data_IF_277387600667
#
_entry.id   IF_277387600667
#
_cell.length_a   1.000
_cell.length_b   1.000
_cell.length_c   1.000
_cell.angle_alpha   90.00
_cell.angle_beta   90.00
_cell.angle_gamma   90.00
#
_symmetry.space_group_name_H-M   'P 1'
#
loop_
_entity.id
_entity.type
_entity.pdbx_description
1 polymer ?
#
# COMPACT_ATOMS: atom_id res chain seq x y z
N UNK A 1 -60.45 37.16 35.24
CA UNK A 1 -59.64 36.44 35.89
C UNK A 1 -58.60 35.55 34.66
N UNK A 2 -57.88 36.85 33.85
CA UNK A 2 -56.37 37.28 34.36
C UNK A 2 -55.46 36.33 33.55
N UNK A 3 -54.91 36.21 32.24
CA UNK A 3 -53.51 35.52 31.71
C UNK A 3 -52.72 36.66 32.77
N UNK A 4 -51.56 36.01 32.99
CA UNK A 4 -49.96 36.82 32.92
C UNK A 4 -49.21 36.74 31.44
N UNK A 5 -49.19 37.78 30.46
CA UNK A 5 -48.01 38.00 29.83
C UNK A 5 -46.82 38.04 30.46
N UNK A 6 -45.68 37.53 30.27
CA UNK A 6 -44.09 37.88 30.34
C UNK A 6 -43.00 37.99 28.92
N UNK A 7 -42.50 38.98 28.75
CA UNK A 7 -41.99 39.71 27.70
C UNK A 7 -40.56 39.13 27.26
N UNK A 8 -40.34 39.54 25.68
CA UNK A 8 -39.08 39.17 25.12
C UNK A 8 -38.52 40.00 25.82
N UNK A 9 -36.58 39.25 25.60
CA UNK A 9 -35.68 39.52 25.26
C UNK A 9 -35.29 39.53 24.30
N UNK A 10 -34.58 40.43 23.38
CA UNK A 10 -33.57 40.38 22.60
C UNK A 10 -32.34 40.39 22.99
N UNK A 11 -31.63 39.35 22.51
CA UNK A 11 -30.31 39.11 22.75
C UNK A 11 -29.85 39.36 21.25
N UNK A 12 -28.47 40.36 21.99
CA UNK A 12 -27.42 41.64 21.24
C UNK A 12 -26.62 40.39 20.37
N UNK A 13 -26.79 40.65 18.91
CA UNK A 13 -25.15 39.99 18.51
C UNK A 13 -24.32 41.00 18.40
N UNK A 14 -22.99 40.74 19.32
CA UNK A 14 -21.91 40.96 19.17
C UNK A 14 -20.64 40.48 17.88
N UNK A 15 -19.99 41.55 17.21
CA UNK A 15 -19.16 40.98 16.28
C UNK A 15 -18.04 40.20 16.51
N UNK A 16 -17.35 38.82 15.62
CA UNK A 16 -16.35 38.24 15.51
C UNK A 16 -14.97 39.50 15.54
N UNK A 17 -13.61 39.25 16.23
CA UNK A 17 -12.59 39.74 15.94
C UNK A 17 -12.30 39.24 14.78
N UNK A 18 -12.31 40.48 13.64
CA UNK A 18 -11.25 40.11 12.36
C UNK A 18 -9.52 40.52 12.32
N UNK A 19 -9.02 39.64 11.70
CA UNK A 19 -7.37 39.95 11.62
C UNK A 19 -6.72 39.44 12.68
N UNK A 20 -5.88 37.90 12.32
CA UNK A 20 -4.68 37.82 12.48
C UNK A 20 -3.57 37.65 10.72
N UNK A 21 -2.75 39.16 11.49
CA UNK A 21 -2.19 39.29 10.85
C UNK A 21 -0.36 38.74 11.10
N UNK A 22 -0.08 37.55 10.15
CA UNK A 22 1.10 36.60 9.97
C UNK A 22 2.44 37.37 9.10
N UNK A 23 2.48 38.56 9.48
CA UNK A 23 4.39 39.37 8.98
C UNK A 23 5.26 38.08 8.83
N UNK A 24 5.50 37.64 8.04
CA UNK A 24 7.09 37.61 7.48
C UNK A 24 8.19 37.35 8.21
N UNK A 25 9.05 36.08 7.98
CA UNK A 25 9.99 35.58 8.76
C UNK A 25 10.42 34.30 7.59
N UNK A 26 11.56 34.89 6.46
CA UNK A 26 12.60 34.43 6.06
C UNK A 26 13.05 33.06 6.18
N UNK A 27 13.20 32.23 4.96
CA UNK A 27 15.03 32.01 4.11
C UNK A 27 15.01 30.67 3.55
N UNK A 28 15.29 31.18 2.26
CA UNK A 28 16.44 30.15 1.27
C UNK A 28 16.51 28.84 1.52
N UNK A 29 16.76 28.19 0.47
CA UNK A 29 17.35 27.17 0.18
C UNK A 29 17.28 26.97 -1.73
N UNK A 30 18.49 27.22 -1.91
CA UNK A 30 19.00 27.53 -3.57
C UNK A 30 18.55 26.48 -4.86
N UNK A 31 18.43 27.58 -5.91
CA UNK A 31 18.52 26.44 -6.92
C UNK A 31 20.06 26.23 -7.93
N UNK A 32 20.00 25.20 -7.96
CA UNK A 32 20.84 24.58 -8.65
C UNK A 32 20.70 23.15 -9.29
N UNK A 33 20.23 22.90 -10.61
CA UNK A 33 20.59 21.97 -11.35
C UNK A 33 20.12 21.95 -13.24
N UNK A 34 20.54 22.93 -14.02
CA UNK A 34 20.34 22.42 -15.31
C UNK A 34 21.91 22.01 -16.07
N UNK A 35 20.89 20.63 -16.07
CA UNK A 35 22.46 19.74 -16.51
C UNK A 35 21.41 18.81 -17.38
N UNK A 36 21.78 18.36 -18.79
CA UNK A 36 21.00 17.61 -19.52
C UNK A 36 21.12 16.09 -19.49
N UNK A 37 20.62 15.29 -20.47
CA UNK A 37 20.92 14.61 -20.99
C UNK A 37 19.56 13.99 -21.98
N UNK A 38 20.38 13.94 -23.01
CA UNK A 38 19.54 13.43 -24.73
C UNK A 38 19.98 11.83 -24.63
N UNK A 39 19.29 11.28 -25.06
CA UNK A 39 19.16 9.82 -25.51
C UNK A 39 19.18 8.89 -25.51
N UNK A 40 18.72 7.76 -25.07
CA UNK A 40 19.03 6.34 -26.08
C UNK A 40 17.37 5.74 -26.11
N UNK A 41 17.63 5.27 -27.17
CA UNK A 41 16.69 4.13 -28.28
C UNK A 41 16.69 2.74 -28.17
N UNK A 42 15.82 2.29 -28.47
CA UNK A 42 15.87 0.82 -28.54
C UNK A 42 16.61 -0.34 -27.82
N UNK A 43 15.33 -0.50 -26.89
CA UNK A 43 15.61 -2.23 -26.21
C UNK A 43 14.94 -3.46 -27.56
N UNK A 44 15.44 -4.24 -28.88
CA UNK A 44 14.62 -4.57 -29.58
C UNK A 44 14.73 -6.41 -29.04
N UNK A 45 13.94 -7.43 -29.14
CA UNK A 45 13.84 -8.47 -27.88
C UNK A 45 15.32 -9.47 -28.46
N UNK A 46 15.47 -10.14 -27.94
CA UNK A 46 16.27 -11.26 -27.96
C UNK A 46 15.03 -12.72 -26.89
N UNK A 47 14.77 -13.45 -27.53
CA UNK A 47 14.12 -14.83 -26.50
C UNK A 47 15.21 -16.10 -26.91
N UNK A 48 15.03 -16.13 -25.62
CA UNK A 48 15.80 -17.38 -24.84
C UNK A 48 15.50 -18.07 -23.74
N UNK A 49 15.02 -19.17 -23.90
CA UNK A 49 14.35 -19.99 -23.56
C UNK A 49 14.86 -20.41 -21.80
N UNK A 50 16.32 -19.84 -21.10
CA UNK A 50 16.18 -19.61 -20.12
C UNK A 50 16.92 -17.94 -19.57
N UNK A 51 15.27 -17.54 -19.61
CA UNK A 51 15.82 -15.80 -18.53
C UNK A 51 15.99 -16.04 -17.45
N UNK A 52 16.78 -15.83 -17.05
CA UNK A 52 17.47 -15.83 -15.81
C UNK A 52 17.51 -14.22 -15.48
N UNK A 53 16.47 -14.09 -14.92
CA UNK A 53 15.68 -12.36 -14.21
C UNK A 53 16.54 -12.13 -13.79
N UNK A 54 17.96 -10.98 -14.22
CA UNK A 54 18.61 -10.24 -13.29
C UNK A 54 18.13 -8.27 -13.18
N UNK A 55 17.08 -7.99 -13.22
CA UNK A 55 15.96 -7.11 -12.61
C UNK A 55 15.94 -6.39 -10.98
N UNK A 56 16.20 -7.74 -9.72
CA UNK A 56 16.00 -7.37 -8.67
C UNK A 56 17.01 -7.52 -8.52
N UNK A 57 17.93 -6.59 -7.23
CA UNK A 57 18.95 -6.87 -6.40
C UNK A 57 19.10 -7.66 -5.21
N UNK A 58 18.30 -8.84 -5.19
CA UNK A 58 17.25 -9.78 -4.48
C UNK A 58 17.71 -11.14 -4.92
N UNK A 59 18.51 -11.78 -4.67
CA UNK A 59 18.93 -13.40 -4.77
C UNK A 59 18.33 -13.90 -4.72
N UNK A 60 17.67 -14.30 -5.81
CA UNK A 60 16.64 -15.70 -5.10
C UNK A 60 16.66 -16.93 -4.91
N UNK A 61 16.09 -17.20 -3.68
CA UNK A 61 16.53 -18.45 -2.94
C UNK A 61 14.63 -19.11 -3.17
N UNK A 62 14.77 -20.73 -4.34
CA UNK A 62 13.68 -20.88 -4.23
C UNK A 62 12.98 -21.22 -2.89
N UNK A 63 11.89 -21.14 -3.28
CA UNK A 63 11.00 -21.81 -1.91
C UNK A 63 10.89 -23.16 -1.70
N UNK A 64 10.55 -23.69 -0.11
CA UNK A 64 9.85 -24.74 -0.07
C UNK A 64 9.03 -25.53 -0.67
N UNK A 65 8.00 -24.83 -1.33
CA UNK A 65 7.14 -25.41 -1.95
C UNK A 65 7.79 -25.87 -3.69
N UNK A 66 8.48 -24.70 -3.96
CA UNK A 66 9.03 -25.22 -5.62
C UNK A 66 10.18 -26.20 -5.34
N UNK A 67 10.82 -26.32 -4.47
CA UNK A 67 11.40 -28.04 -4.11
C UNK A 67 10.64 -29.18 -3.52
N UNK A 68 9.83 -28.74 -3.22
CA UNK A 68 8.22 -29.93 -3.30
C UNK A 68 8.08 -30.37 -4.53
N UNK A 69 8.11 -29.27 -4.98
CA UNK A 69 7.20 -29.42 -6.75
C UNK A 69 8.16 -30.62 -7.37
N UNK A 70 9.63 -29.70 -7.30
CA UNK A 70 10.88 -30.36 -8.27
C UNK A 70 11.24 -32.11 -8.03
N UNK A 71 10.79 -32.11 -6.37
CA UNK A 71 11.32 -33.41 -5.90
C UNK A 71 9.94 -34.46 -6.13
N UNK A 72 8.82 -33.74 -6.15
CA UNK A 72 7.20 -34.28 -6.73
C UNK A 72 7.62 -34.63 -8.30
N UNK A 73 7.84 -34.71 -8.97
CA UNK A 73 7.73 -34.63 -10.47
C UNK A 73 9.20 -35.78 -10.53
N UNK A 74 10.46 -35.50 -10.17
CA UNK A 74 11.10 -36.35 -10.52
C UNK A 74 10.74 -37.62 -9.43
N UNK A 75 10.03 -37.62 -8.52
CA UNK A 75 9.56 -38.74 -8.19
C UNK A 75 8.71 -39.48 -8.55
N UNK A 76 7.92 -38.79 -9.50
CA UNK A 76 6.19 -39.26 -10.07
C UNK A 76 7.41 -40.15 -11.38
N UNK A 77 8.14 -39.10 -11.90
CA UNK A 77 9.00 -40.17 -13.44
C UNK A 77 9.93 -41.38 -12.63
N UNK A 78 10.26 -41.58 -11.46
CA UNK A 78 10.61 -42.67 -10.67
C UNK A 78 10.14 -43.61 -11.02
N UNK A 79 8.75 -43.39 -10.11
CA UNK A 79 7.32 -44.36 -10.18
C UNK A 79 6.95 -45.00 -11.55
N UNK A 80 6.81 -43.74 -12.40
CA UNK A 80 6.40 -44.33 -13.88
C UNK A 80 7.42 -45.06 -14.46
N UNK A 81 9.12 -45.15 -14.28
CA UNK A 81 9.77 -45.89 -14.44
C UNK A 81 9.72 -46.69 -14.04
N UNK A 82 9.87 -46.90 -12.72
CA UNK A 82 9.50 -48.75 -12.31
C UNK A 82 8.43 -48.83 -12.30
N UNK A 83 7.42 -48.50 -12.91
CA UNK A 83 5.74 -49.37 -13.25
C UNK A 83 6.39 -49.85 -14.70
N UNK A 84 6.97 -48.55 -15.31
CA UNK A 84 7.24 -49.69 -16.80
C UNK A 84 8.24 -51.00 -16.94
N UNK A 85 9.20 -50.81 -16.19
CA UNK A 85 9.96 -51.82 -15.54
C UNK A 85 9.28 -53.22 -14.64
N UNK A 86 9.12 -52.86 -14.09
CA UNK A 86 7.54 -54.10 -13.40
C UNK A 86 6.51 -54.73 -14.19
N UNK A 87 6.01 -53.96 -15.37
CA UNK A 87 4.70 -54.39 -15.92
C UNK A 87 5.23 -54.96 -17.63
N UNK A 88 6.27 -54.00 -17.93
CA UNK A 88 7.26 -54.20 -19.30
C UNK A 88 8.19 -55.15 -18.90
N UNK A 89 8.28 -56.35 -19.47
CA UNK A 89 9.70 -57.39 -19.40
C UNK A 89 10.89 -56.52 -20.21
N UNK A 90 10.75 -55.39 -20.32
CA UNK A 90 12.22 -54.75 -20.70
C UNK A 90 13.53 -55.70 -20.02
N UNK A 91 13.17 -55.70 -18.89
CA UNK A 91 14.87 -56.00 -18.40
C UNK A 91 14.15 -57.51 -17.30
N UNK A 92 13.57 -58.15 -17.70
CA UNK A 92 12.89 -59.68 -17.95
C UNK A 92 13.71 -60.62 -18.66
N UNK A 93 13.52 -62.40 -18.07
CA UNK A 93 14.60 -63.24 -17.85
C UNK A 93 14.61 -63.52 -19.48
N UNK A 94 13.75 -63.50 -20.17
CA UNK A 94 13.51 -63.74 -22.16
C UNK A 94 14.64 -62.43 -22.51
N UNK A 95 14.65 -60.92 -21.80
CA UNK A 95 15.90 -60.56 -22.20
C UNK A 95 17.67 -60.59 -21.88
N UNK A 96 17.47 -61.57 -20.80
CA UNK A 96 18.31 -62.24 -20.06
C UNK A 96 18.58 -63.31 -21.63
N UNK A 97 17.56 -64.14 -21.95
CA UNK A 97 17.57 -65.56 -22.65
C UNK A 97 18.50 -64.88 -23.85
N UNK A 98 17.87 -64.02 -24.66
CA UNK A 98 18.57 -63.47 -26.05
C UNK A 98 20.20 -62.76 -25.26
N UNK A 99 20.41 -62.23 -24.23
CA UNK A 99 21.76 -61.63 -24.05
C UNK A 99 22.79 -63.46 -23.46
N UNK A 100 21.72 -64.23 -23.02
CA UNK A 100 22.34 -65.94 -22.38
C UNK A 100 22.53 -66.62 -23.45
N UNK A 101 21.99 -66.80 -24.35
CA UNK A 101 22.80 -66.97 -25.69
C UNK A 101 23.81 -66.30 -25.35
N UNK A 102 24.93 -65.45 -24.86
CA UNK A 102 25.90 -64.60 -25.13
C UNK A 102 26.96 -64.65 -23.38
N UNK A 103 26.31 -65.05 -22.64
CA UNK A 103 26.81 -65.22 -20.87
C UNK A 103 26.01 -65.62 -19.98
N UNK A 104 25.76 -66.33 -19.17
CA UNK A 104 25.31 -66.79 -18.18
C UNK A 104 26.18 -66.43 -17.15
N UNK A 105 25.75 -65.81 -15.88
CA UNK A 105 26.17 -66.11 -14.63
C UNK A 105 24.98 -65.70 -13.41
N UNK A 106 24.62 -66.90 -12.92
CA UNK A 106 23.55 -66.39 -11.64
C UNK A 106 24.23 -65.72 -10.70
N UNK A 107 23.76 -65.19 -9.50
CA UNK A 107 24.27 -65.38 -8.34
C UNK A 107 22.81 -65.16 -7.19
N UNK A 108 22.59 -65.85 -6.50
CA UNK A 108 21.26 -65.71 -5.30
C UNK A 108 21.51 -64.63 -4.20
N UNK A 109 20.47 -64.57 -3.81
CA UNK A 109 20.59 -63.03 -2.97
C UNK A 109 19.29 -63.47 -1.73
N UNK A 110 19.37 -63.61 -0.61
CA UNK A 110 19.15 -64.48 0.50
C UNK A 110 17.85 -64.29 1.24
N UNK A 111 17.27 -64.85 2.19
CA UNK A 111 15.71 -65.11 2.34
C UNK A 111 14.80 -63.97 3.10
N UNK A 112 16.21 -63.06 4.13
CA UNK A 112 15.85 -61.73 4.82
C UNK A 112 14.73 -60.90 4.61
N UNK A 113 13.53 -60.58 4.00
CA UNK A 113 12.48 -59.20 3.59
C UNK A 113 11.17 -60.27 3.32
N UNK A 114 11.09 -62.15 3.32
CA UNK A 114 9.73 -62.38 2.56
C UNK A 114 8.70 -62.34 3.20
N UNK A 115 8.83 -61.40 4.35
CA UNK A 115 7.33 -60.24 4.50
C UNK A 115 7.17 -59.09 3.83
N UNK A 116 7.93 -58.37 3.31
CA UNK A 116 7.78 -57.54 2.27
C UNK A 116 7.47 -58.08 1.11
N UNK A 117 7.51 -58.93 0.54
CA UNK A 117 7.25 -59.50 -0.51
C UNK A 117 5.66 -60.24 -0.77
N UNK A 118 5.42 -60.66 0.17
CA UNK A 118 3.68 -60.78 0.88
C UNK A 118 3.20 -59.57 0.74
N UNK A 119 3.34 -58.04 1.57
CA UNK A 119 2.98 -57.28 1.49
C UNK A 119 2.95 -56.62 -0.10
N UNK A 120 3.88 -57.33 -1.11
CA UNK A 120 4.27 -56.13 -2.28
C UNK A 120 3.07 -56.72 -3.05
N UNK A 121 2.78 -58.24 -3.01
CA UNK A 121 2.59 -58.58 -3.94
C UNK A 121 0.69 -58.64 -4.28
N UNK A 122 -0.07 -58.33 -3.00
CA UNK A 122 -1.14 -58.42 -2.87
C UNK A 122 -1.50 -56.64 -3.23
N UNK A 123 -2.68 -56.26 -3.98
CA UNK A 123 -3.15 -55.63 -4.66
C UNK A 123 -3.54 -53.99 -3.97
N UNK A 124 -4.37 -54.71 -2.91
CA UNK A 124 -4.89 -54.01 -1.83
C UNK A 124 -3.84 -53.45 -1.04
N UNK A 125 -3.23 -54.21 -0.59
CA UNK A 125 -2.09 -54.06 0.55
C UNK A 125 -0.95 -52.74 0.35
N UNK A 126 -0.84 -52.69 -1.30
CA UNK A 126 0.09 -51.69 -1.90
C UNK A 126 -0.75 -50.99 -1.81
N UNK A 127 -1.76 -50.51 -2.21
CA UNK A 127 -2.80 -49.33 -2.19
C UNK A 127 -2.82 -48.58 -0.65
N UNK A 128 -2.73 -49.71 0.35
CA UNK A 128 -3.68 -49.00 1.58
C UNK A 128 -1.97 -48.35 1.90
N UNK A 129 -0.57 -48.85 1.99
CA UNK A 129 0.79 -48.42 2.34
C UNK A 129 0.97 -46.90 1.43
N UNK A 130 0.78 -46.93 -0.19
CA UNK A 130 0.86 -45.69 -0.96
C UNK A 130 -0.21 -44.87 0.12
N UNK A 131 -1.60 -44.82 0.12
CA UNK A 131 -2.17 -43.69 1.02
C UNK A 131 -1.96 -43.53 2.12
N UNK A 132 -1.69 -44.03 3.57
CA UNK A 132 -0.88 -44.22 4.34
C UNK A 132 0.41 -43.40 4.19
N UNK A 133 1.21 -43.36 3.54
CA UNK A 133 2.64 -42.57 3.25
C UNK A 133 2.51 -41.43 2.51
N UNK A 134 1.17 -41.22 1.18
CA UNK A 134 0.88 -40.04 0.53
C UNK A 134 0.14 -39.23 1.43
N UNK A 135 -1.00 -39.83 1.96
CA UNK A 135 -2.04 -38.76 2.70
C UNK A 135 -1.35 -37.98 3.73
N UNK A 136 -0.71 -37.87 4.63
CA UNK A 136 0.11 -37.63 5.90
C UNK A 136 1.00 -36.54 5.03
N UNK A 137 2.29 -37.18 4.02
CA UNK A 137 2.94 -36.38 3.12
C UNK A 137 2.34 -35.12 2.53
N UNK A 138 1.23 -35.83 1.89
CA UNK A 138 0.12 -34.61 1.25
C UNK A 138 -0.09 -33.36 2.07
N UNK A 139 -0.68 -34.16 3.03
CA UNK A 139 -1.25 -33.17 3.96
C UNK A 139 -0.19 -32.02 4.97
N UNK A 140 1.19 -32.70 5.23
CA UNK A 140 2.06 -31.70 5.39
C UNK A 140 2.78 -30.91 4.28
N UNK A 141 2.50 -31.07 3.43
CA UNK A 141 3.16 -30.46 1.84
C UNK A 141 1.54 -29.43 1.42
N UNK A 142 1.01 -29.81 1.77
CA UNK A 142 -0.24 -29.17 0.85
C UNK A 142 -1.27 -28.21 2.03
N UNK A 143 -0.97 -28.81 3.22
CA UNK A 143 -1.81 -28.15 4.44
C UNK A 143 -1.40 -26.77 3.88
N UNK A 144 -2.17 -25.59 4.05
CA UNK A 144 -1.84 -24.56 3.91
C UNK A 144 -1.09 -23.95 4.91
N UNK A 145 0.29 -23.14 4.57
CA UNK A 145 0.93 -22.08 5.90
C UNK A 145 -0.83 -21.39 5.76
N UNK A 146 -1.31 -21.56 6.53
CA UNK A 146 -2.16 -20.29 7.62
C UNK A 146 -0.90 -19.50 8.21
N UNK A 147 0.17 -19.73 7.37
CA UNK A 147 0.86 -18.35 7.89
C UNK A 147 0.36 -17.28 7.86
N UNK A 148 -0.90 -16.70 8.72
CA UNK A 148 -1.16 -15.11 8.45
C UNK A 148 -0.28 -15.03 7.04
N UNK A 149 -0.63 -14.59 6.36
CA UNK A 149 0.37 -13.95 5.05
C UNK A 149 0.45 -12.39 5.52
N UNK A 150 1.75 -11.86 5.39
CA UNK A 150 1.80 -10.75 6.41
C UNK A 150 1.26 -10.11 5.23
N UNK A 151 0.31 -9.09 5.85
CA UNK A 151 -0.69 -8.25 5.13
C UNK A 151 0.23 -7.17 4.33
N UNK A 152 0.09 -7.50 2.97
CA UNK A 152 0.95 -6.61 2.06
C UNK A 152 1.02 -5.32 2.43
N UNK A 153 2.52 -5.01 3.11
CA UNK A 153 3.05 -3.72 3.14
C UNK A 153 2.22 -2.67 2.44
N UNK A 154 1.86 -1.51 2.56
CA UNK A 154 1.41 -0.54 1.44
C UNK A 154 3.05 0.33 1.94
N UNK A 155 3.87 0.69 0.55
CA UNK A 155 5.06 1.51 0.38
C UNK A 155 4.65 2.75 -0.13
N UNK A 156 5.10 3.35 0.48
CA UNK A 156 5.31 4.69 0.00
C UNK A 156 5.60 5.34 -1.59
N UNK A 157 4.93 6.56 -1.59
CA UNK A 157 5.24 6.15 -3.38
C UNK A 157 6.01 6.61 -4.08
N UNK A 158 6.55 6.15 -4.94
CA UNK A 158 7.79 6.33 -5.50
C UNK A 158 8.77 7.31 -6.03
N UNK A 159 7.63 8.23 -5.70
CA UNK A 159 8.37 9.77 -6.22
C UNK A 159 7.53 10.76 -5.47
N UNK A 160 7.80 11.62 -4.76
CA UNK A 160 7.60 12.87 -4.23
C UNK A 160 8.85 13.77 -5.00
N UNK A 161 9.33 13.92 -5.75
CA UNK A 161 10.60 14.74 -6.14
C UNK A 161 9.21 16.18 -5.98
N UNK A 162 10.00 17.43 -5.36
CA UNK A 162 9.59 18.71 -5.91
C UNK A 162 9.25 19.14 -7.45
N UNK A 163 9.70 18.21 -8.28
CA UNK A 163 9.63 19.05 -9.62
C UNK A 163 8.37 17.99 -10.14
N UNK A 164 7.94 16.64 -9.63
CA UNK A 164 7.13 15.99 -10.30
C UNK A 164 6.07 15.79 -9.34
N UNK A 165 5.35 16.55 -9.33
CA UNK A 165 4.11 17.22 -8.59
C UNK A 165 2.85 15.69 -8.95
N UNK A 166 3.28 14.83 -9.87
CA UNK A 166 2.75 13.43 -10.28
C UNK A 166 3.18 12.54 -9.07
N UNK A 167 2.04 11.81 -8.01
CA UNK A 167 2.44 10.74 -7.23
C UNK A 167 2.37 9.35 -7.99
N UNK A 168 3.14 8.69 -7.84
CA UNK A 168 3.34 7.22 -8.69
C UNK A 168 2.67 5.92 -7.37
N UNK A 169 1.21 5.96 -7.14
CA UNK A 169 1.21 4.65 -6.01
C UNK A 169 1.00 3.57 -6.44
N UNK A 170 1.61 2.77 -5.89
CA UNK A 170 1.58 1.31 -6.23
C UNK A 170 2.16 0.41 -4.92
N UNK A 171 0.86 0.59 -4.05
CA UNK A 171 0.72 0.16 -2.79
C UNK A 171 1.42 -0.69 -2.14
N UNK A 172 1.19 -2.24 -2.64
CA UNK A 172 1.59 -2.99 -2.88
C UNK A 172 2.72 -3.59 -3.70
N UNK A 173 3.49 -2.88 -4.64
CA UNK A 173 4.17 -3.05 -5.62
C UNK A 173 3.57 -4.45 -6.83
N UNK A 174 2.44 -4.73 -6.55
CA UNK A 174 1.31 -5.59 -7.23
C UNK A 174 1.95 -5.16 -9.12
N UNK A 175 2.25 -4.03 -9.64
CA UNK A 175 2.12 -3.48 -10.83
C UNK A 175 1.34 -2.74 -11.25
N UNK A 176 0.18 -2.68 -10.42
CA UNK A 176 -1.69 -2.48 -10.39
C UNK A 176 -1.39 -0.64 -9.99
N UNK A 177 -0.49 -0.04 -10.75
CA UNK A 177 -0.12 1.44 -10.55
C UNK A 177 -1.51 2.53 -10.42
N UNK A 178 -1.79 3.45 -10.17
CA UNK A 178 -2.12 4.65 -10.03
C UNK A 178 -1.18 6.08 -10.18
N UNK A 179 -1.63 6.66 -11.15
CA UNK A 179 -0.90 8.01 -10.89
C UNK A 179 -1.35 8.97 -10.66
N UNK A 180 -1.17 10.01 -9.84
CA UNK A 180 -1.77 11.13 -8.91
C UNK A 180 -1.42 12.69 -9.31
N UNK A 181 -1.99 13.37 -10.22
CA UNK A 181 -1.26 14.66 -10.39
C UNK A 181 -1.85 15.68 -9.00
N UNK A 182 -0.68 15.53 -8.29
CA UNK A 182 -1.56 16.29 -7.24
C UNK A 182 -1.23 18.06 -7.00
N UNK A 183 -0.77 18.55 -7.89
CA UNK A 183 -0.50 20.25 -8.19
C UNK A 183 -1.32 19.98 -8.98
N UNK A 184 -1.66 20.02 -10.19
CA UNK A 184 -2.97 19.91 -10.68
C UNK A 184 -4.37 19.11 -10.23
N UNK A 185 -4.52 18.53 -9.07
CA UNK A 185 -5.64 18.63 -7.94
C UNK A 185 -5.89 19.80 -7.00
N UNK A 186 -4.86 19.93 -6.40
CA UNK A 186 -4.22 21.12 -5.70
C UNK A 186 -5.20 22.66 -6.43
N UNK A 187 -4.90 22.75 -7.64
CA UNK A 187 -5.16 24.17 -8.23
C UNK A 187 -6.67 23.64 -8.62
N UNK A 188 -6.86 22.70 -9.59
CA UNK A 188 -8.29 22.66 -9.54
C UNK A 188 -9.72 22.92 -8.35
N UNK A 189 -8.83 22.32 -7.53
CA UNK A 189 -9.76 22.52 -5.96
C UNK A 189 -9.56 23.70 -4.68
N UNK A 190 -8.83 24.76 -5.43
CA UNK A 190 -9.12 25.82 -5.02
C UNK A 190 -7.65 26.28 -4.15
N UNK A 191 -6.18 25.77 -4.76
CA UNK A 191 -5.38 25.69 -3.59
C UNK A 191 -4.97 24.73 -2.49
N UNK A 192 -4.45 25.76 -1.44
CA UNK A 192 -3.97 25.70 -0.23
C UNK A 192 -5.45 25.09 0.78
N UNK A 193 -6.26 25.72 0.92
CA UNK A 193 -7.82 25.38 1.01
C UNK A 193 -8.50 24.00 0.78
N UNK A 194 -8.16 23.04 -0.36
CA UNK A 194 -8.34 22.24 -0.86
C UNK A 194 -7.83 20.96 -0.13
N UNK A 195 -6.81 20.92 0.56
CA UNK A 195 -5.93 20.24 1.47
C UNK A 195 -6.89 19.43 2.05
N UNK A 196 -7.72 20.45 2.78
CA UNK A 196 -8.92 19.73 3.52
C UNK A 196 -9.84 18.99 3.25
N UNK A 197 -10.45 18.62 1.84
CA UNK A 197 -10.81 17.49 1.02
C UNK A 197 -10.17 16.41 0.86
N UNK A 198 -9.24 16.51 1.14
CA UNK A 198 -8.17 14.66 0.87
C UNK A 198 -7.28 14.64 2.24
N UNK A 199 -6.91 15.73 2.89
CA UNK A 199 -5.83 15.20 3.89
C UNK A 199 -7.04 15.22 5.57
N UNK A 200 -7.66 14.27 5.46
CA UNK A 200 -8.97 14.02 6.49
C UNK A 200 -8.28 13.90 7.71
N UNK A 201 -6.82 13.82 8.35
CA UNK A 201 -6.08 13.68 9.57
C UNK A 201 -4.44 13.84 9.03
N UNK A 202 -4.03 14.36 9.91
CA UNK A 202 -2.37 15.00 9.87
C UNK A 202 -1.95 14.23 11.06
N UNK A 203 -0.58 13.63 10.92
CA UNK A 203 0.01 12.84 11.96
C UNK A 203 1.02 14.37 12.90
N UNK A 204 0.67 14.68 14.01
CA UNK A 204 1.49 15.17 15.07
C UNK A 204 2.40 16.34 14.47
N UNK A 205 2.41 17.44 14.24
CA UNK A 205 3.44 18.05 13.18
C UNK A 205 3.33 18.32 12.24
N UNK A 206 2.54 17.44 11.10
CA UNK A 206 2.66 17.53 9.77
C UNK A 206 1.50 18.24 9.82
N UNK A 207 1.25 18.56 8.33
CA UNK A 207 0.44 19.42 7.61
C UNK A 207 -0.24 18.48 6.32
N UNK A 208 0.29 17.67 5.91
CA UNK A 208 -0.43 16.57 5.00
C UNK A 208 0.50 14.97 4.64
N UNK A 209 -0.18 14.46 5.66
CA UNK A 209 0.59 12.90 6.07
C UNK A 209 -0.05 12.43 4.78
N UNK A 210 0.80 11.51 4.40
CA UNK A 210 0.11 10.68 2.82
C UNK A 210 -0.96 9.51 4.23
N UNK A 211 -1.28 8.73 2.95
CA UNK A 211 -2.22 8.03 3.28
C UNK A 211 -1.83 6.70 3.92
N UNK A 212 -0.49 5.82 3.47
CA UNK A 212 0.05 4.69 3.43
C UNK A 212 0.58 4.78 5.07
N UNK A 213 0.92 6.02 5.36
CA UNK A 213 1.38 5.64 6.78
C UNK A 213 0.48 5.44 7.86
N UNK A 214 -0.82 5.70 7.87
CA UNK A 214 -2.12 5.55 8.65
C UNK A 214 -2.86 3.89 7.52
N UNK A 215 -2.57 4.21 6.54
CA UNK A 215 -3.51 2.80 6.17
C UNK A 215 -2.59 2.00 5.58
N UNK A 216 -1.66 1.17 6.36
CA UNK A 216 -0.59 0.12 6.20
C UNK A 216 -0.72 -1.07 5.66
N UNK A 217 -2.20 -1.36 5.41
CA UNK A 217 -2.36 -2.58 4.64
C UNK A 217 -2.94 -2.33 3.05
N UNK A 218 -2.87 -3.18 2.18
CA UNK A 218 -3.53 -2.65 0.94
C UNK A 218 -5.12 -3.25 1.45
N UNK A 219 -5.71 -4.26 1.87
CA UNK A 219 -6.38 -5.17 1.82
C UNK A 219 -7.16 -5.15 3.71
N UNK A 220 -6.42 -4.82 4.83
CA UNK A 220 -6.63 -5.15 5.41
C UNK A 220 -7.40 -4.25 6.75
N UNK A 221 -7.67 -3.90 7.81
CA UNK A 221 -7.86 -2.92 9.17
C UNK A 221 -6.05 -2.95 9.24
N UNK A 222 -5.96 -1.54 9.60
CA UNK A 222 -4.27 -1.41 9.95
C UNK A 222 -4.66 -0.57 11.91
N UNK A 223 -3.88 -1.09 12.41
CA UNK A 223 -4.10 -0.55 14.18
C UNK A 223 -2.92 1.17 13.36
N UNK A 224 -4.06 1.84 13.96
CA UNK A 224 -3.41 3.17 13.41
C UNK A 224 -2.03 3.47 14.57
N UNK A 225 -2.90 3.64 16.08
CA UNK A 225 -1.87 3.39 17.26
C UNK A 225 -0.97 2.25 17.02
N UNK A 226 0.45 3.04 17.35
CA UNK A 226 1.75 2.30 17.32
C UNK A 226 2.21 2.45 18.80
N UNK A 227 1.46 1.28 19.76
CA UNK A 227 1.07 1.83 20.99
C UNK A 227 2.84 2.11 21.67
N UNK A 228 3.86 1.29 21.51
CA UNK A 228 5.65 0.58 21.84
C UNK A 228 6.06 2.48 21.37
N UNK A 229 6.33 2.48 20.31
CA UNK A 229 6.35 4.11 19.90
C UNK A 229 5.77 5.57 20.54
N UNK A 230 4.73 4.93 20.55
CA UNK A 230 3.87 6.50 21.04
C UNK A 230 4.45 6.60 22.36
N UNK A 231 3.89 5.39 23.55
CA UNK A 231 4.96 5.81 24.91
C UNK A 231 6.30 5.96 25.34
N UNK A 232 6.65 5.50 24.18
CA UNK A 232 8.19 6.43 24.55
C UNK A 232 8.05 7.83 23.94
N UNK A 233 7.41 8.06 23.33
CA UNK A 233 7.60 9.56 22.38
C UNK A 233 6.88 10.24 23.50
N UNK A 234 5.81 9.86 23.95
CA UNK A 234 5.30 10.20 25.47
C UNK A 234 6.37 10.40 26.28
N UNK A 235 6.93 9.33 26.81
CA UNK A 235 8.03 9.28 28.00
C UNK A 235 9.23 10.15 27.51
N UNK A 236 9.46 10.51 26.93
CA UNK A 236 10.51 11.21 26.21
C UNK A 236 10.27 13.01 26.56
N UNK A 237 8.83 13.19 25.49
CA UNK A 237 8.00 14.71 25.64
C UNK A 237 8.21 15.04 27.58
N UNK A 238 7.55 13.94 28.33
CA UNK A 238 7.26 14.64 29.89
C UNK A 238 8.67 14.16 30.49
N UNK A 239 9.27 13.95 30.12
CA UNK A 239 10.77 13.73 30.47
C UNK A 239 10.70 12.59 32.03
N UNK A 240 10.09 11.59 31.76
CA UNK A 240 9.77 10.52 32.29
C UNK A 240 11.40 9.43 32.45
N UNK A 241 11.70 9.23 33.29
CA UNK A 241 13.09 8.34 33.74
C UNK A 241 12.85 7.46 34.51
N UNK A 242 13.48 6.08 34.04
CA UNK A 242 13.21 4.70 34.37
C UNK A 242 12.60 3.85 34.29
N UNK A 243 13.29 2.39 34.79
CA UNK A 243 12.44 1.41 33.96
C UNK A 243 11.64 1.00 34.91
N UNK A 244 10.98 1.72 36.35
CA UNK A 244 10.28 1.41 37.46
C UNK A 244 8.15 1.36 36.81
N UNK A 245 7.34 0.39 37.01
CA UNK A 245 5.86 0.09 36.97
C UNK A 245 5.45 1.43 37.39
N UNK A 246 6.13 2.80 37.56
CA UNK A 246 5.34 3.82 38.26
C UNK A 246 5.78 4.71 36.97
N UNK A 247 6.78 5.25 36.49
CA UNK A 247 7.29 6.05 35.03
C UNK A 247 6.23 5.67 33.88
N UNK A 248 5.58 5.30 34.16
CA UNK A 248 4.02 5.06 33.01
C UNK A 248 3.28 5.81 32.73
N UNK A 249 4.01 6.41 31.41
CA UNK A 249 2.77 7.06 30.70
C UNK A 249 2.12 6.61 30.20
N UNK A 250 1.54 5.10 30.29
CA UNK A 250 -0.03 4.54 30.92
C UNK A 250 -0.92 5.41 31.36
N UNK A 251 -0.39 5.96 32.77
CA UNK A 251 -1.65 6.67 33.40
C UNK A 251 -1.86 7.76 32.73
N UNK A 252 -0.97 8.72 31.59
CA UNK A 252 -1.51 9.82 31.30
C UNK A 252 -2.44 9.46 29.99
N UNK A 253 -2.68 7.99 29.71
CA UNK A 253 -3.56 8.13 28.75
C UNK A 253 -4.49 7.11 28.97
N UNK A 254 -4.48 6.22 30.12
CA UNK A 254 -5.65 5.51 30.83
C UNK A 254 -5.76 5.63 31.74
N UNK A 255 -7.21 5.52 32.18
CA UNK A 255 -7.62 5.98 33.64
C UNK A 255 -7.01 4.63 34.89
N UNK A 256 -6.58 5.12 35.89
CA UNK A 256 -6.23 4.14 36.95
C UNK A 256 -7.09 3.26 37.03
N UNK A 257 -7.37 1.96 37.33
CA UNK A 257 -8.33 0.86 37.71
C UNK A 257 -9.60 -0.03 36.50
N UNK A 258 -9.35 1.37 35.55
CA UNK A 258 -9.15 0.21 34.33
C UNK A 258 -8.74 -0.75 33.34
N UNK A 259 -9.39 -1.52 32.56
CA UNK A 259 -8.79 -2.51 31.41
C UNK A 259 -8.32 -1.68 30.43
N UNK A 260 -6.97 -1.45 30.24
CA UNK A 260 -6.17 -0.87 29.34
C UNK A 260 -6.54 -1.03 27.84
N UNK A 261 -7.45 -0.66 27.37
CA UNK A 261 -7.89 -0.81 25.70
C UNK A 261 -7.75 0.39 24.84
N UNK A 262 -7.64 -0.20 23.94
CA UNK A 262 -8.00 1.29 22.80
C UNK A 262 -9.12 2.06 22.92
N UNK A 263 -10.25 1.16 23.36
CA UNK A 263 -11.80 2.05 24.15
C UNK A 263 -11.44 2.54 25.15
N UNK A 264 -10.74 2.39 26.27
CA UNK A 264 -10.56 3.19 27.55
C UNK A 264 -8.96 3.80 27.86
N UNK A 265 -9.02 4.05 26.40
CA UNK A 265 -7.15 5.29 26.45
C UNK A 265 -7.96 6.66 25.96
N UNK A 266 -7.61 7.75 26.31
CA UNK A 266 -8.12 9.02 25.87
C UNK A 266 -7.57 8.93 24.08
N UNK A 267 -9.10 9.50 23.59
CA UNK A 267 -9.24 10.23 22.38
C UNK A 267 -7.67 10.51 21.97
N UNK A 268 -7.36 10.64 20.92
CA UNK A 268 -5.69 11.30 20.32
C UNK A 268 -5.85 12.73 20.41
N UNK A 269 -7.16 13.18 19.98
CA UNK A 269 -7.34 15.02 20.07
C UNK A 269 -7.44 15.61 21.24
N UNK A 270 -7.71 14.89 22.32
CA UNK A 270 -7.26 15.60 23.44
C UNK A 270 -5.76 15.87 24.01
N UNK A 271 -5.38 15.17 23.19
CA UNK A 271 -3.54 15.37 23.72
C UNK A 271 -3.10 16.06 22.48
N UNK A 272 -3.94 16.00 21.35
CA UNK A 272 -2.77 16.51 19.96
C UNK A 272 -4.08 17.42 19.00
N UNK A 273 -4.68 18.68 20.06
CA UNK A 273 -5.82 19.58 20.10
C UNK A 273 -4.62 20.64 18.76
N UNK A 274 -3.57 20.89 18.76
CA UNK A 274 -2.70 22.11 17.98
C UNK A 274 -1.64 21.38 17.03
N UNK A 275 -1.25 20.01 17.08
CA UNK A 275 -0.56 19.56 16.42
C UNK A 275 -1.28 18.41 15.50
N UNK A 276 -2.10 18.38 16.02
CA UNK A 276 -3.05 17.36 14.34
C UNK A 276 -4.02 17.96 14.11
N UNK A 277 -3.94 18.43 12.81
CA UNK A 277 -4.89 19.13 12.01
C UNK A 277 -6.12 18.34 11.64
N UNK A 278 -7.08 18.16 11.89
CA UNK A 278 -8.79 17.32 11.30
C UNK A 278 -9.16 18.50 10.66
N UNK A 279 -9.17 17.68 9.62
CA UNK A 279 -10.30 18.85 8.37
C UNK A 279 -11.80 18.74 8.99
N UNK A 280 -12.40 19.61 7.88
CA UNK A 280 -13.74 19.66 8.64
C UNK A 280 -14.49 18.61 8.94
N UNK A 281 -15.19 18.95 10.22
CA UNK A 281 -15.23 17.55 11.10
C UNK A 281 -14.99 15.93 10.43
N UNK A 282 -14.50 15.13 11.40
CA UNK A 282 -14.34 14.01 11.22
C UNK A 282 -15.80 13.29 11.65
N UNK A 283 -16.22 12.72 10.58
CA UNK A 283 -17.45 12.30 10.43
C UNK A 283 -17.66 11.13 11.49
N UNK A 284 -18.09 11.34 12.63
CA UNK A 284 -18.65 10.53 13.74
C UNK A 284 -17.28 10.66 15.04
N UNK A 285 -17.42 9.67 15.92
CA UNK A 285 -16.52 9.31 17.03
C UNK A 285 -15.88 8.69 16.54
N UNK A 286 -14.53 8.86 15.87
CA UNK A 286 -13.64 8.22 15.03
C UNK A 286 -12.95 7.34 16.25
N UNK A 287 -13.05 5.71 15.48
CA UNK A 287 -12.33 4.95 16.17
C UNK A 287 -11.47 4.32 15.92
N UNK A 288 -10.37 5.73 15.71
CA UNK A 288 -8.91 6.05 15.65
C UNK A 288 -8.09 4.99 16.35
N UNK A 289 -8.57 3.74 16.96
CA UNK A 289 -8.01 2.42 16.80
C UNK A 289 -7.49 2.02 15.67
N UNK A 290 -8.73 1.93 14.22
CA UNK A 290 -8.16 1.06 13.22
C UNK A 290 -8.19 1.98 12.25
N UNK A 291 -7.42 2.09 11.39
CA UNK A 291 -7.73 2.14 9.93
C UNK A 291 -8.51 1.17 9.14
N UNK A 292 -8.95 1.89 8.52
CA UNK A 292 -9.62 1.11 6.79
C UNK A 292 -8.51 0.25 6.15
N UNK A 293 -8.47 -0.43 5.13
CA UNK A 293 -7.60 -0.67 3.91
C UNK A 293 -7.24 0.12 3.45
N UNK A 294 -6.05 0.26 3.17
CA UNK A 294 -5.87 1.32 2.02
C UNK A 294 -6.06 1.68 0.56
N UNK A 295 -6.66 0.65 -0.18
CA UNK A 295 -7.49 0.44 -0.90
C UNK A 295 -9.22 0.82 -0.70
N UNK A 296 -9.53 0.77 0.34
CA UNK A 296 -10.57 1.14 0.70
C UNK A 296 -10.97 2.62 0.79
N UNK A 297 -9.88 3.43 1.55
CA UNK A 297 -9.83 4.74 1.57
C UNK A 297 -9.15 5.07 0.75
N UNK A 298 -8.73 5.16 -0.33
CA UNK A 298 -8.41 5.94 -1.66
C UNK A 298 -9.56 5.44 -2.33
N UNK A 299 -10.65 4.73 -2.38
CA UNK A 299 -11.90 4.37 -3.37
C UNK A 299 -12.76 5.13 -2.58
N UNK A 300 -12.98 4.98 -1.36
CA UNK A 300 -14.12 5.81 -0.85
C UNK A 300 -13.94 7.37 -0.92
N UNK A 301 -12.40 7.88 -0.78
CA UNK A 301 -12.18 9.15 -1.10
C UNK A 301 -12.40 9.90 -2.60
N UNK A 302 -11.78 8.77 -3.18
CA UNK A 302 -11.10 9.76 -4.76
C UNK A 302 -12.45 9.40 -5.50
N UNK A 303 -13.36 7.82 -5.83
CA UNK A 303 -14.39 7.50 -6.43
C UNK A 303 -15.61 8.54 -6.40
N UNK A 304 -16.22 8.65 -5.28
CA UNK A 304 -17.64 9.67 -5.10
C UNK A 304 -17.17 10.82 -5.83
N UNK A 305 -15.76 11.36 -5.10
CA UNK A 305 -15.68 12.90 -6.00
C UNK A 305 -15.50 12.79 -7.71
N UNK A 306 -15.22 11.98 -7.93
CA UNK A 306 -14.52 11.67 -9.59
C UNK A 306 -15.97 11.36 -10.29
N UNK A 307 -17.13 10.89 -9.81
CA UNK A 307 -17.88 10.55 -10.39
C UNK A 307 -19.18 11.56 -10.26
N UNK A 308 -19.15 12.48 -8.76
CA UNK A 308 -19.77 13.89 -8.99
C UNK A 308 -19.52 14.59 -10.35
N UNK A 309 -18.02 14.59 -10.32
CA UNK A 309 -17.30 15.71 -11.25
C UNK A 309 -17.83 15.04 -12.87
N UNK A 310 -18.02 13.49 -13.16
CA UNK A 310 -18.14 13.14 -14.08
C UNK A 310 -18.92 14.15 -15.05
N UNK A 311 -20.10 14.48 -14.84
CA UNK A 311 -21.02 14.98 -15.37
C UNK A 311 -20.79 16.94 -15.44
N UNK A 312 -20.52 17.02 -14.13
CA UNK A 312 -19.77 18.86 -14.22
C UNK A 312 -18.84 18.79 -15.52
N UNK A 313 -17.72 18.15 -15.55
CA UNK A 313 -16.92 17.81 -16.22
C UNK A 313 -16.62 17.58 -17.92
N UNK A 314 -18.24 16.97 -18.24
CA UNK A 314 -18.55 16.19 -19.24
C UNK A 314 -17.67 15.33 -19.24
N UNK A 315 -16.73 14.23 -18.59
CA UNK A 315 -15.77 13.42 -18.69
C UNK A 315 -16.52 11.96 -18.01
N UNK A 316 -17.20 11.22 -18.78
CA UNK A 316 -18.00 10.14 -18.51
C UNK A 316 -17.11 9.33 -18.10
N UNK A 317 -15.99 8.98 -18.31
CA UNK A 317 -14.95 8.10 -17.82
C UNK A 317 -14.24 8.34 -16.45
N UNK A 318 -14.23 9.49 -15.50
CA UNK A 318 -13.39 10.21 -14.89
C UNK A 318 -13.38 9.19 -13.65
N UNK A 319 -14.90 8.87 -13.41
CA UNK A 319 -14.96 7.74 -12.37
C UNK A 319 -14.26 6.05 -12.50
N UNK A 320 -14.24 5.73 -13.55
CA UNK A 320 -13.62 4.56 -13.75
C UNK A 320 -11.95 4.06 -13.54
N UNK A 321 -12.11 2.67 -12.99
CA UNK A 321 -10.58 2.56 -12.63
C UNK A 321 -9.47 2.91 -13.47
N UNK A 322 -10.00 2.65 -15.13
CA UNK A 322 -8.66 2.95 -16.07
C UNK A 322 -7.80 4.59 -15.94
N UNK A 323 -8.78 5.42 -15.51
CA UNK A 323 -8.73 6.86 -14.80
C UNK A 323 -7.24 7.10 -13.84
N UNK A 324 -7.43 6.14 -13.26
CA UNK A 324 -6.22 6.24 -12.03
C UNK A 324 -4.82 4.99 -12.73
N UNK A 325 -6.07 3.84 -12.84
CA UNK A 325 -4.59 2.75 -12.72
C UNK A 325 -4.70 2.83 -14.62
N UNK A 326 -3.69 3.26 -15.13
CA UNK A 326 -3.29 3.14 -16.75
C UNK A 326 -3.34 1.81 -17.26
N UNK A 327 -3.07 0.60 -16.44
CA UNK A 327 -2.56 -0.28 -16.65
C UNK A 327 -3.91 -1.36 -16.79
N UNK A 328 -5.62 -0.50 -16.85
CA UNK A 328 -6.59 -1.07 -16.74
C UNK A 328 -7.14 -0.51 -17.89
N UNK A 329 -7.10 0.53 -18.26
CA UNK A 329 -7.40 0.88 -19.75
C UNK A 329 -8.21 -0.09 -20.85
N UNK A 330 -8.99 -0.40 -20.77
CA UNK A 330 -9.69 -1.37 -21.97
C UNK A 330 -9.94 -0.70 -23.23
N UNK A 331 -10.10 -1.00 -24.54
CA UNK A 331 -10.00 -0.61 -26.06
C UNK A 331 -11.10 0.59 -25.40
N UNK A 332 -11.94 -0.16 -24.96
CA UNK A 332 -13.52 0.96 -25.15
C UNK A 332 -13.18 2.41 -24.21
N UNK A 333 -12.61 2.27 -22.76
CA UNK A 333 -11.98 3.22 -22.13
C UNK A 333 -11.49 4.43 -22.88
N UNK A 334 -10.16 3.56 -24.18
CA UNK A 334 -9.55 4.16 -24.93
C UNK A 334 -10.55 5.46 -25.95
N UNK A 335 -11.20 4.20 -26.61
CA UNK A 335 -11.93 5.13 -27.30
C UNK A 335 -13.01 6.39 -27.33
N UNK A 336 -14.11 6.11 -25.64
CA UNK A 336 -14.62 7.02 -25.43
C UNK A 336 -13.57 8.05 -24.70
N UNK A 337 -12.48 8.14 -24.07
CA UNK A 337 -11.62 9.09 -24.28
C UNK A 337 -10.78 9.85 -25.33
N UNK A 338 -10.94 9.08 -26.46
CA UNK A 338 -10.35 9.72 -27.82
C UNK A 338 -11.44 10.48 -28.36
N UNK A 339 -13.02 10.01 -27.93
CA UNK A 339 -14.50 10.95 -27.92
C UNK A 339 -14.07 12.23 -27.56
N UNK A 340 -13.97 12.20 -26.33
CA UNK A 340 -14.05 13.69 -24.95
C UNK A 340 -13.29 14.32 -26.16
N UNK A 341 -11.78 13.79 -26.60
CA UNK A 341 -11.04 14.76 -26.25
C UNK A 341 -11.35 15.54 -28.04
N UNK A 342 -11.57 14.86 -28.48
CA UNK A 342 -12.12 15.60 -29.98
C UNK A 342 -13.37 16.31 -29.87
N UNK A 343 -14.44 16.53 -28.58
CA UNK A 343 -15.17 17.13 -28.26
C UNK A 343 -14.84 18.34 -27.49
N UNK A 344 -13.52 18.07 -26.95
CA UNK A 344 -13.38 19.49 -25.88
C UNK A 344 -12.45 20.25 -26.86
N UNK A 345 -13.00 21.85 -27.12
CA UNK A 345 -12.19 22.64 -27.73
C UNK A 345 -10.76 22.95 -27.34
N UNK A 346 -9.79 23.00 -28.15
CA UNK A 346 -8.39 22.85 -27.32
C UNK A 346 -8.22 23.80 -26.52
N UNK A 347 -8.32 23.76 -24.98
CA UNK A 347 -8.46 24.52 -23.82
C UNK A 347 -6.95 24.76 -24.01
N UNK A 348 -6.23 23.96 -24.37
CA UNK A 348 -4.22 24.59 -24.17
C UNK A 348 -4.30 25.77 -25.24
N UNK A 349 -4.71 26.46 -25.99
CA UNK A 349 -4.97 27.54 -26.32
C UNK A 349 -5.40 28.68 -25.50
N UNK A 350 -5.83 28.53 -24.44
CA UNK A 350 -6.39 29.30 -23.60
C UNK A 350 -5.47 29.36 -22.10
N UNK A 351 -5.15 28.40 -22.27
CA UNK A 351 -3.75 28.90 -20.55
C UNK A 351 -3.48 30.54 -20.89
N UNK A 352 -3.85 30.95 -19.93
CA UNK A 352 -3.29 32.69 -20.03
C UNK A 352 -2.03 32.70 -19.64
N UNK A 353 -1.32 33.37 -21.33
CA UNK A 353 -0.15 33.41 -20.94
C UNK A 353 0.16 33.55 -19.41
N UNK A 354 0.73 32.95 -19.04
CA UNK A 354 1.43 33.55 -17.19
C UNK A 354 1.72 34.77 -17.48
N UNK A 355 1.01 35.23 -16.56
CA UNK A 355 0.95 36.83 -16.16
C UNK A 355 2.29 37.34 -15.63
N UNK A 356 3.29 37.70 -16.84
CA UNK A 356 4.60 38.37 -15.81
C UNK A 356 4.36 39.04 -14.85
N UNK A 357 4.51 38.10 -13.17
CA UNK A 357 4.98 38.86 -12.50
C UNK A 357 5.54 40.28 -12.48
N UNK A 358 5.35 41.34 -12.96
CA UNK A 358 6.35 42.85 -13.26
C UNK A 358 7.08 43.00 -11.74
N UNK A 359 8.19 43.03 -11.23
CA UNK A 359 8.33 43.31 -9.80
C UNK A 359 8.10 44.52 -9.50
N UNK A 360 7.15 44.51 -8.59
CA UNK A 360 6.36 45.98 -7.81
C UNK A 360 7.88 46.18 -6.60
N UNK A 361 8.81 47.28 -7.60
CA UNK A 361 9.34 47.92 -7.50
C UNK A 361 8.82 49.29 -6.14
N UNK A 362 8.55 48.80 -4.97
CA UNK A 362 7.75 49.77 -4.28
C UNK A 362 8.92 50.68 -3.46
N UNK A 363 9.30 51.97 -4.08
CA UNK A 363 9.92 53.40 -3.97
C UNK A 363 9.57 53.37 -2.73
N UNK A 364 10.56 52.78 -1.50
CA UNK A 364 10.22 53.47 -0.02
C UNK A 364 10.92 54.66 -0.24
N UNK A 365 10.29 56.11 0.07
CA UNK A 365 10.94 56.92 0.48
C UNK A 365 10.90 57.33 1.70
N UNK A 366 12.20 57.36 2.25
CA UNK A 366 12.30 57.79 3.73
C UNK A 366 12.14 59.43 3.78
N UNK A 367 11.34 59.67 4.67
CA UNK A 367 11.24 61.65 4.69
C UNK A 367 12.00 61.09 6.18
N UNK A 368 13.09 62.69 6.28
CA UNK A 368 13.52 62.78 7.72
C UNK A 368 12.60 63.92 8.38
N UNK A 369 12.41 63.06 9.83
CA UNK A 369 11.69 63.98 10.64
C UNK A 369 12.75 65.15 11.06
N UNK A 370 12.15 66.51 10.80
CA UNK A 370 13.01 67.73 11.35
C UNK A 370 12.68 68.33 12.54
N UNK A 371 13.59 68.24 13.16
CA UNK A 371 13.85 69.05 14.86
C UNK A 371 12.78 70.14 14.73
N UNK A 372 12.09 70.78 15.84
CA UNK A 372 11.23 71.89 16.12
C UNK A 372 11.02 71.96 17.39
N UNK A 373 11.57 72.80 18.56
CA UNK A 373 11.63 73.52 19.72
C UNK A 373 10.55 74.00 20.07
N UNK A 374 10.02 74.11 20.96
CA UNK A 374 9.18 74.85 21.95
C UNK A 374 8.97 74.72 23.05
#
# INVERSE_FOLDING_TARGET
PEQPTLPGSLEEQAPLPEECHVDELHHQVNAENAGGHQGQRAQGGQIGIFGYFRDAGVTYWPSLGEWAICFGVLSMAGLVFFFIVENFSIFGEDWKRRLETKSSLTAAFDRLTLVWKSVLLSGVERVTLIAAITLPVAWLTLYPPYRHAKPDPVTPPLAMDSVRATLRIDGNRAGLLAVFDHAAHRERLGGDASCTQCHHLSLPGDKATPCDRCHRSMEHTTPLFRHEYHTTAVAKQEKLAGLHPENRSCVLCHDPGRTKTASSAKPCLECHKEDMAPTDRPAGEFALARAISFREAMHQTCIPCHVEKQAELNRPVLGECGTCHASLRTKEYERLLAQYRQTQPDSSRHAPAAASSEPLTQSLRAEPDSVGSG
#
